data_IF_856939579199
#
_entry.id   IF_856939579199
#
_cell.length_a   1.000
_cell.length_b   1.000
_cell.length_c   1.000
_cell.angle_alpha   90.00
_cell.angle_beta   90.00
_cell.angle_gamma   90.00
#
_symmetry.space_group_name_H-M   'P 1'
#
loop_
_entity.id
_entity.type
_entity.pdbx_description
1 polymer ?
#
# COMPACT_ATOMS: atom_id res chain seq x y z
N UNK A 1 54.95 -20.92 31.04
CA UNK A 1 54.30 -22.42 30.55
C UNK A 1 53.35 -22.49 29.63
N UNK A 2 54.03 -22.99 28.56
CA UNK A 2 53.03 -23.31 27.48
C UNK A 2 52.11 -24.67 28.07
N UNK A 3 50.99 -24.80 27.56
CA UNK A 3 50.11 -25.91 27.29
C UNK A 3 48.94 -25.46 25.70
N UNK A 4 48.78 -25.87 24.83
CA UNK A 4 48.13 -25.86 23.89
C UNK A 4 46.89 -26.93 24.74
N UNK A 5 45.74 -26.43 24.15
CA UNK A 5 44.41 -27.06 24.46
C UNK A 5 43.15 -26.78 23.00
N UNK A 6 43.72 -27.21 21.58
CA UNK A 6 43.16 -26.61 20.38
C UNK A 6 41.59 -28.36 21.04
N UNK A 7 40.59 -27.65 20.82
CA UNK A 7 39.81 -29.17 20.59
C UNK A 7 38.44 -28.20 19.72
N UNK A 8 38.33 -28.27 18.44
CA UNK A 8 37.29 -27.75 17.73
C UNK A 8 35.80 -27.54 18.01
N UNK A 9 35.50 -26.45 18.03
CA UNK A 9 34.00 -26.63 17.28
C UNK A 9 33.29 -25.61 16.13
N UNK A 10 33.40 -25.67 15.60
CA UNK A 10 32.81 -25.08 14.29
C UNK A 10 31.08 -24.84 14.97
N UNK A 11 30.99 -23.29 14.98
CA UNK A 11 29.52 -22.98 14.63
C UNK A 11 29.87 -21.71 14.41
N UNK A 12 28.68 -21.46 13.00
CA UNK A 12 28.41 -20.24 12.07
C UNK A 12 28.46 -19.01 12.40
N UNK A 13 29.54 -18.41 11.09
CA UNK A 13 29.80 -17.19 11.10
C UNK A 13 28.09 -16.51 10.31
N UNK A 14 27.86 -15.82 11.36
CA UNK A 14 26.67 -14.56 10.45
C UNK A 14 27.14 -13.55 10.98
N UNK A 15 28.25 -12.95 10.08
CA UNK A 15 28.28 -11.78 9.52
C UNK A 15 27.27 -10.53 9.92
N UNK A 16 27.23 -10.03 10.25
CA UNK A 16 26.41 -8.29 10.13
C UNK A 16 26.29 -7.91 9.22
N UNK A 17 25.33 -8.16 8.01
CA UNK A 17 25.18 -7.62 6.50
C UNK A 17 24.42 -6.61 7.11
N UNK A 18 24.84 -5.10 6.82
CA UNK A 18 24.83 -3.83 6.95
C UNK A 18 23.34 -3.81 6.29
N UNK A 19 22.26 -3.25 6.89
CA UNK A 19 20.99 -3.08 6.40
C UNK A 19 21.08 -1.78 5.42
N UNK A 20 21.30 -2.01 4.18
CA UNK A 20 21.47 -0.89 3.21
C UNK A 20 20.00 -1.67 2.52
N UNK A 21 18.86 -0.66 3.00
CA UNK A 21 17.42 -1.52 2.57
C UNK A 21 17.63 -0.60 1.19
N UNK A 22 18.24 -0.64 -0.02
CA UNK A 22 17.71 -0.76 -1.52
C UNK A 22 16.58 -1.04 -1.44
N UNK A 23 15.05 0.00 -1.34
CA UNK A 23 14.03 -0.52 -1.67
C UNK A 23 14.40 -0.07 -3.74
N UNK A 24 14.80 -1.17 -4.17
CA UNK A 24 14.66 -1.26 -5.57
C UNK A 24 13.12 -1.80 -5.38
N UNK A 25 12.51 -0.67 -6.64
CA UNK A 25 11.30 -0.34 -6.78
C UNK A 25 11.40 -1.18 -8.23
N UNK A 26 11.00 -2.56 -8.19
CA UNK A 26 10.97 -3.74 -9.06
C UNK A 26 10.22 -4.43 -8.81
N UNK A 27 8.84 -3.45 -9.65
CA UNK A 27 7.38 -4.10 -9.30
C UNK A 27 6.36 -3.98 -10.55
N UNK A 28 7.09 -4.37 -11.45
CA UNK A 28 5.78 -4.43 -12.67
C UNK A 28 5.52 -2.98 -13.45
N UNK A 29 6.28 -2.88 -14.55
CA UNK A 29 5.11 -1.80 -15.46
C UNK A 29 4.05 -2.85 -15.85
N UNK A 30 3.22 -1.98 -15.04
CA UNK A 30 1.64 -2.66 -15.11
C UNK A 30 1.01 -2.24 -16.41
N UNK A 31 0.53 -2.88 -17.78
CA UNK A 31 -0.21 -2.22 -19.03
C UNK A 31 -0.98 -1.76 -18.61
N UNK A 32 -1.25 -0.60 -17.75
CA UNK A 32 -2.58 0.29 -17.45
C UNK A 32 -2.29 2.14 -16.52
N UNK A 33 -2.49 2.49 -17.50
CA UNK A 33 -2.55 3.58 -17.29
C UNK A 33 -2.35 4.02 -15.33
N UNK A 34 -2.35 5.99 -15.62
CA UNK A 34 -1.74 6.09 -14.08
C UNK A 34 -2.82 5.21 -12.82
N UNK A 35 -3.14 5.28 -11.69
CA UNK A 35 -3.69 4.59 -10.99
C UNK A 35 -3.56 5.38 -9.83
N UNK A 36 -5.26 6.23 -9.20
CA UNK A 36 -4.74 6.78 -7.56
C UNK A 36 -6.26 5.69 -6.83
N UNK A 37 -5.69 5.87 -5.67
CA UNK A 37 -6.39 5.70 -4.89
C UNK A 37 -6.90 6.76 -4.00
N UNK A 38 -8.35 6.46 -3.31
CA UNK A 38 -8.72 7.18 -2.55
C UNK A 38 -9.70 6.30 -1.64
N UNK A 39 -9.44 6.96 0.48
CA UNK A 39 -10.18 6.60 0.82
C UNK A 39 -10.92 7.53 1.57
N UNK A 40 -11.94 7.66 1.78
CA UNK A 40 -13.19 8.85 1.61
C UNK A 40 -14.74 8.65 2.59
N UNK A 41 -14.88 9.10 3.45
CA UNK A 41 -16.34 9.24 4.16
C UNK A 41 -17.09 9.72 3.68
N UNK A 42 -18.44 8.97 3.14
CA UNK A 42 -19.45 10.15 2.44
C UNK A 42 -20.57 10.33 3.25
N UNK A 43 -20.52 11.45 3.96
CA UNK A 43 -21.28 12.46 4.85
C UNK A 43 -22.13 13.07 4.24
N UNK A 44 -22.47 13.63 3.32
CA UNK A 44 -23.35 14.01 2.34
C UNK A 44 -23.37 13.75 0.54
N UNK A 45 -24.38 12.98 0.24
CA UNK A 45 -24.37 13.04 -1.14
C UNK A 45 -24.54 13.51 -2.22
N UNK A 46 -24.85 15.03 -2.00
CA UNK A 46 -24.44 16.27 -2.44
C UNK A 46 -23.52 17.06 -3.02
N UNK A 47 -22.73 16.57 -1.73
CA UNK A 47 -20.86 16.70 -1.90
C UNK A 47 -20.34 15.91 -2.77
N UNK A 48 -20.69 14.67 -2.31
CA UNK A 48 -20.07 13.47 -3.06
C UNK A 48 -20.62 13.45 -4.40
N UNK A 49 -21.44 13.94 -5.29
CA UNK A 49 -21.62 14.46 -6.41
C UNK A 49 -21.21 15.45 -7.15
N UNK A 50 -20.86 16.31 -6.61
CA UNK A 50 -19.41 17.36 -6.89
C UNK A 50 -18.29 17.22 -7.42
N UNK A 51 -18.09 15.90 -6.82
CA UNK A 51 -16.71 14.90 -7.01
C UNK A 51 -17.04 14.25 -7.91
N UNK A 52 -17.95 13.48 -8.46
CA UNK A 52 -18.99 12.56 -9.16
C UNK A 52 -18.44 13.35 -10.97
N UNK A 53 -18.79 14.52 -10.60
CA UNK A 53 -19.03 15.38 -11.37
C UNK A 53 -17.60 15.95 -12.11
N UNK A 54 -16.99 16.31 -11.09
CA UNK A 54 -16.04 16.84 -11.35
C UNK A 54 -14.92 15.78 -12.08
N UNK A 55 -15.16 14.75 -11.70
CA UNK A 55 -14.51 13.16 -11.91
C UNK A 55 -14.96 13.16 -13.62
N UNK A 56 -16.12 12.72 -13.53
CA UNK A 56 -16.90 12.58 -14.95
C UNK A 56 -16.06 13.60 -16.38
N UNK A 57 -16.18 14.75 -15.95
CA UNK A 57 -15.64 15.97 -16.43
C UNK A 57 -14.20 16.00 -17.18
N UNK A 58 -13.34 15.70 -16.22
CA UNK A 58 -11.89 14.90 -16.58
C UNK A 58 -11.74 13.40 -17.17
N UNK A 59 -13.19 13.12 -17.88
CA UNK A 59 -12.72 11.74 -18.11
C UNK A 59 -11.91 10.50 -17.40
N UNK A 60 -11.86 10.80 -15.56
CA UNK A 60 -11.80 9.71 -14.75
C UNK A 60 -12.98 8.94 -14.60
N UNK A 61 -12.32 7.51 -14.50
CA UNK A 61 -13.59 6.47 -13.77
C UNK A 61 -13.32 6.06 -12.41
N UNK A 62 -14.55 6.10 -11.80
CA UNK A 62 -14.27 6.13 -10.31
C UNK A 62 -14.99 5.11 -9.81
N UNK A 63 -13.96 4.08 -9.20
CA UNK A 63 -14.87 2.44 -8.87
C UNK A 63 -14.61 2.36 -7.71
N UNK A 64 -16.00 1.97 -7.11
CA UNK A 64 -15.87 1.51 -5.72
C UNK A 64 -15.08 0.08 -5.48
N UNK A 65 -14.30 -0.03 -4.40
CA UNK A 65 -13.23 -0.86 -4.39
C UNK A 65 -13.41 -1.83 -2.95
N UNK A 66 -14.27 -0.75 -2.20
CA UNK A 66 -14.54 -1.34 -0.64
C UNK A 66 -14.53 -3.06 -0.53
N UNK A 67 -15.46 -3.48 -0.76
CA UNK A 67 -15.91 -4.79 -1.15
C UNK A 67 -14.83 -5.85 -1.20
N UNK A 68 -13.79 -5.53 -2.20
CA UNK A 68 -12.63 -6.72 -2.97
C UNK A 68 -11.21 -6.07 -2.19
N UNK A 69 -11.44 -4.93 -1.90
CA UNK A 69 -9.86 -4.61 -1.43
C UNK A 69 -10.10 -3.79 0.39
N UNK A 70 -9.64 -4.15 1.56
CA UNK A 70 -10.13 -3.84 2.44
C UNK A 70 -9.28 -2.35 2.58
N UNK A 71 -9.61 -1.01 2.97
CA UNK A 71 -9.32 -0.06 3.54
C UNK A 71 -7.74 -0.14 4.46
N UNK A 72 -8.25 -0.67 5.20
CA UNK A 72 -6.80 -0.63 5.73
C UNK A 72 -5.92 -1.55 5.68
N UNK A 73 -5.37 -1.79 4.30
CA UNK A 73 -4.34 -2.55 3.28
C UNK A 73 -3.78 -1.63 3.33
N UNK A 74 -3.83 -0.19 3.03
CA UNK A 74 -3.44 0.82 2.24
C UNK A 74 -2.80 1.52 3.48
N UNK A 75 -3.93 2.06 4.69
CA UNK A 75 -3.80 3.39 5.55
C UNK A 75 -3.66 2.15 6.98
N UNK A 76 -2.79 2.03 7.67
CA UNK A 76 -2.67 1.25 8.71
C UNK A 76 -3.62 1.92 9.76
N UNK A 77 -3.91 3.37 9.87
CA UNK A 77 -4.13 4.02 11.03
C UNK A 77 -6.04 4.00 10.75
N UNK A 78 -6.71 3.18 9.94
CA UNK A 78 -8.26 3.31 9.54
C UNK A 78 -8.14 1.68 10.43
N UNK A 79 -7.62 0.92 10.94
CA UNK A 79 -7.68 -0.05 11.64
C UNK A 79 -8.55 0.38 13.15
N UNK A 80 -8.29 1.76 13.69
CA UNK A 80 -9.14 1.98 14.58
C UNK A 80 -9.85 2.81 14.53
N UNK A 81 -10.25 3.41 13.18
CA UNK A 81 -11.62 3.76 12.68
C UNK A 81 -13.11 3.02 12.31
N UNK A 82 -14.33 3.71 12.75
CA UNK A 82 -15.41 3.17 12.48
C UNK A 82 -15.28 2.62 11.45
N UNK A 83 -15.31 1.41 10.82
CA UNK A 83 -14.46 0.99 9.47
C UNK A 83 -15.92 1.13 8.52
N UNK A 84 -17.22 1.04 9.27
CA UNK A 84 -18.44 0.94 8.52
C UNK A 84 -18.88 2.08 7.37
N UNK A 85 -18.51 3.39 7.46
CA UNK A 85 -18.34 4.39 7.24
C UNK A 85 -17.37 4.84 6.15
N UNK A 86 -16.70 3.77 5.47
CA UNK A 86 -15.02 4.55 4.65
C UNK A 86 -15.45 3.49 3.58
N UNK A 87 -15.34 4.38 2.30
CA UNK A 87 -15.01 3.64 0.90
C UNK A 87 -14.01 3.97 0.50
N UNK A 88 -13.48 2.87 -0.23
CA UNK A 88 -12.06 2.63 -0.97
C UNK A 88 -12.55 3.40 -2.73
N UNK A 89 -11.88 4.27 -3.19
CA UNK A 89 -12.54 4.44 -4.76
C UNK A 89 -11.06 4.27 -5.11
N UNK A 90 -11.13 3.57 -6.19
CA UNK A 90 -10.11 3.47 -7.67
C UNK A 90 -10.26 4.23 -8.81
N UNK A 91 -9.32 5.02 -8.97
CA UNK A 91 -9.55 6.03 -10.17
C UNK A 91 -8.41 5.74 -11.06
N UNK A 92 -9.33 6.01 -11.97
CA UNK A 92 -8.35 6.11 -13.47
C UNK A 92 -8.92 6.53 -14.71
N UNK A 93 -8.03 6.89 -15.78
CA UNK A 93 -8.69 7.33 -16.97
C UNK A 93 -9.68 6.76 -17.47
N UNK A 94 -10.71 7.69 -17.82
CA UNK A 94 -11.09 6.28 -19.24
C UNK A 94 -10.77 6.23 -20.07
N UNK A 95 -10.28 5.27 -20.89
CA UNK A 95 -10.32 5.02 -22.23
C UNK A 95 -11.10 4.59 -23.22
#
# INVERSE_FOLDING_TARGET
>A
MLLRGDDGRHESVNAATNGEIGDEVSGTTATGGPVAYIATVIRNADTFNCFAKAAADAKLSVVNITSSAAPSSFLPYMISYDRSSVQLLKITLLS
#
